data_IF_155164317411
#
_entry.id   IF_155164317411
#
_cell.length_a   1.000
_cell.length_b   1.000
_cell.length_c   1.000
_cell.angle_alpha   90.00
_cell.angle_beta   90.00
_cell.angle_gamma   90.00
#
_symmetry.space_group_name_H-M   'P 1'
#
loop_
_entity.id
_entity.type
_entity.pdbx_description
1 polymer ?
#
# COMPACT_ATOMS: atom_id res chain seq x y z
N UNK A 1 -6.61 23.42 14.86
CA UNK A 1 -5.75 22.12 15.68
C UNK A 1 -4.66 21.89 15.57
N UNK A 2 -3.95 21.22 16.40
CA UNK A 2 -2.80 20.44 16.30
C UNK A 2 -2.72 19.20 16.06
N UNK A 3 -2.25 18.91 14.44
CA UNK A 3 -2.12 17.78 13.53
C UNK A 3 -0.82 16.74 13.69
N UNK A 4 -0.86 15.74 13.96
CA UNK A 4 0.35 14.78 13.52
C UNK A 4 0.76 15.06 12.05
N UNK A 5 2.09 14.95 11.47
CA UNK A 5 2.47 15.20 10.39
C UNK A 5 2.25 13.90 9.50
N UNK A 6 1.76 13.37 9.83
CA UNK A 6 1.28 11.89 9.43
C UNK A 6 -0.01 11.60 8.76
N UNK A 7 -0.97 12.30 9.21
CA UNK A 7 -2.13 12.52 8.82
C UNK A 7 -2.69 13.30 7.86
N UNK A 8 -1.47 14.32 7.40
CA UNK A 8 -1.08 15.18 6.25
C UNK A 8 -0.79 14.08 4.73
N UNK A 9 -1.57 14.66 3.68
CA UNK A 9 -0.78 14.09 2.34
C UNK A 9 -0.23 14.92 1.24
N UNK A 10 1.05 15.00 0.99
CA UNK A 10 1.47 15.92 0.02
C UNK A 10 1.88 15.29 -1.33
N UNK A 11 1.54 14.09 -1.47
CA UNK A 11 1.60 12.90 -2.50
C UNK A 11 0.39 14.02 -3.65
N UNK A 12 0.72 13.50 -4.83
CA UNK A 12 -0.77 13.94 -6.13
C UNK A 12 -1.33 12.46 -6.15
N UNK A 13 -2.32 12.32 -5.69
CA UNK A 13 -3.18 10.95 -6.54
C UNK A 13 -4.29 11.48 -7.75
N UNK A 14 -3.91 10.58 -8.28
CA UNK A 14 -4.74 10.35 -10.01
C UNK A 14 -6.18 10.57 -9.56
N UNK A 15 -6.85 11.73 -10.12
CA UNK A 15 -8.65 12.06 -10.24
C UNK A 15 -8.88 11.35 -11.25
N UNK A 16 -10.10 10.07 -10.21
CA UNK A 16 -10.66 9.16 -10.78
C UNK A 16 -12.17 8.98 -11.28
N UNK A 17 -12.79 10.50 -10.74
CA UNK A 17 -13.89 10.79 -10.97
C UNK A 17 -14.54 10.86 -9.19
N UNK A 18 -16.31 10.85 -9.40
CA UNK A 18 -16.57 10.62 -8.46
C UNK A 18 -17.87 9.56 -7.83
N UNK A 19 -17.99 9.59 -6.82
CA UNK A 19 -19.20 8.42 -6.75
C UNK A 19 -20.57 8.66 -6.30
N UNK A 20 -21.37 7.70 -6.02
CA UNK A 20 -22.60 8.07 -6.00
C UNK A 20 -23.31 9.38 -5.30
N UNK A 21 -22.53 9.70 -4.50
CA UNK A 21 -22.88 10.95 -3.27
C UNK A 21 -22.18 12.21 -3.92
N UNK A 22 -21.50 12.31 -5.28
CA UNK A 22 -20.88 13.07 -5.42
C UNK A 22 -19.45 13.36 -5.06
N UNK A 23 -18.69 12.53 -4.17
CA UNK A 23 -18.11 13.03 -3.43
C UNK A 23 -16.52 12.27 -4.56
N UNK A 24 -15.97 13.07 -4.34
CA UNK A 24 -14.41 12.94 -5.62
C UNK A 24 -13.22 12.19 -4.96
N UNK A 25 -13.04 11.08 -5.89
CA UNK A 25 -12.45 9.60 -5.73
C UNK A 25 -11.14 10.51 -6.37
N UNK A 26 -10.35 9.75 -5.80
CA UNK A 26 -8.83 10.02 -6.47
C UNK A 26 -7.63 8.48 -5.68
N UNK A 27 -6.90 7.74 -6.99
CA UNK A 27 -6.33 6.67 -6.40
C UNK A 27 -5.11 6.94 -6.94
N UNK A 28 -4.05 5.72 -6.02
CA UNK A 28 -2.60 5.47 -6.95
C UNK A 28 -2.22 4.32 -6.43
N UNK A 29 -0.75 3.66 -6.84
CA UNK A 29 -0.07 2.98 -6.06
C UNK A 29 0.78 3.71 -5.29
N UNK A 30 0.41 3.26 -3.84
CA UNK A 30 0.89 4.13 -3.09
C UNK A 30 2.37 3.40 -2.37
N UNK A 31 2.85 2.06 -2.33
CA UNK A 31 3.77 1.36 -2.27
C UNK A 31 3.89 0.17 -3.36
N UNK A 32 5.26 -0.26 -3.70
CA UNK A 32 5.42 -1.21 -4.22
C UNK A 32 6.84 -2.18 -3.72
N UNK A 33 6.73 -3.16 -3.23
CA UNK A 33 7.93 -4.15 -2.97
C UNK A 33 7.94 -5.89 -3.87
N UNK A 34 8.84 -5.44 -4.38
CA UNK A 34 9.14 -6.71 -5.03
C UNK A 34 10.28 -7.38 -4.56
N UNK A 35 10.88 -8.60 -5.17
CA UNK A 35 12.16 -9.05 -4.87
C UNK A 35 12.67 -9.97 -5.88
N UNK A 36 13.99 -10.15 -6.26
CA UNK A 36 14.00 -10.25 -7.60
C UNK A 36 15.60 -11.76 -7.16
N UNK A 37 15.82 -12.48 -7.85
CA UNK A 37 16.85 -13.47 -7.85
C UNK A 37 18.41 -13.28 -8.81
N UNK A 38 19.26 -13.69 -8.37
CA UNK A 38 20.39 -13.54 -9.50
C UNK A 38 20.57 -14.91 -10.16
N UNK A 39 20.94 -15.14 -11.64
CA UNK A 39 21.25 -16.04 -12.32
C UNK A 39 22.28 -17.15 -11.61
N UNK A 40 23.08 -16.42 -11.09
CA UNK A 40 24.17 -17.37 -10.68
C UNK A 40 25.34 -16.64 -9.61
N UNK A 41 26.21 -16.45 -9.00
CA UNK A 41 26.90 -16.61 -7.42
C UNK A 41 27.64 -15.40 -8.43
N UNK A 42 28.28 -15.28 -9.44
CA UNK A 42 29.00 -14.29 -9.97
C UNK A 42 28.08 -12.74 -10.40
N UNK A 43 26.99 -13.06 -10.85
CA UNK A 43 26.08 -12.11 -10.90
C UNK A 43 25.62 -11.11 -9.70
N UNK A 44 25.47 -12.35 -8.61
CA UNK A 44 24.91 -12.30 -7.13
C UNK A 44 26.94 -11.05 -6.37
N UNK A 45 27.62 -11.79 -6.89
CA UNK A 45 28.79 -11.25 -6.08
C UNK A 45 29.03 -9.91 -6.24
N UNK A 46 29.16 -9.60 -7.37
CA UNK A 46 29.15 -8.23 -8.53
C UNK A 46 28.64 -7.47 -7.98
N UNK A 47 27.17 -8.01 -8.07
CA UNK A 47 26.12 -6.69 -7.56
C UNK A 47 26.28 -6.08 -6.04
N UNK A 48 26.54 -7.04 -5.34
CA UNK A 48 26.75 -7.03 -4.23
C UNK A 48 28.18 -6.22 -3.62
N UNK A 49 29.36 -6.30 -4.71
CA UNK A 49 30.03 -5.52 -4.24
C UNK A 49 30.16 -3.95 -4.85
N UNK A 50 29.05 -3.52 -5.98
CA UNK A 50 28.62 -2.11 -6.47
C UNK A 50 27.89 -1.88 -5.43
N UNK A 51 26.80 -2.38 -4.81
CA UNK A 51 25.93 -1.64 -3.84
C UNK A 51 27.17 -1.15 -2.61
N UNK A 52 28.19 -1.82 -2.25
CA UNK A 52 28.77 -1.77 -1.22
C UNK A 52 29.57 -0.90 -1.30
N UNK A 53 29.88 -0.62 -2.91
CA UNK A 53 30.86 0.87 -3.12
C UNK A 53 29.99 2.07 -3.35
N UNK A 54 28.48 2.32 -3.16
CA UNK A 54 27.93 3.17 -3.40
C UNK A 54 27.93 3.70 -1.68
N UNK A 55 28.02 2.83 -0.90
CA UNK A 55 27.95 3.49 0.58
C UNK A 55 29.01 4.35 0.69
N UNK A 56 30.20 4.41 -0.04
CA UNK A 56 31.65 5.31 0.26
C UNK A 56 31.27 6.53 -0.83
N UNK A 57 30.45 6.60 -1.35
CA UNK A 57 30.42 7.75 -2.68
C UNK A 57 29.61 8.48 -2.02
N UNK A 58 29.54 10.10 -1.98
CA UNK A 58 28.49 10.93 -2.77
C UNK A 58 28.48 11.18 -3.54
N UNK A 59 27.44 11.93 -4.03
CA UNK A 59 26.60 11.77 -5.71
C UNK A 59 26.12 12.47 -5.72
N UNK A 60 25.64 13.62 -6.79
CA UNK A 60 25.13 14.70 -7.07
C UNK A 60 23.94 14.62 -7.03
N UNK A 61 23.05 13.61 -7.61
CA UNK A 61 22.05 13.01 -7.38
C UNK A 61 20.88 13.15 -6.60
N UNK A 62 21.54 11.93 -5.77
CA UNK A 62 20.77 11.00 -4.55
C UNK A 62 21.83 11.13 -3.69
N UNK A 63 20.98 11.01 -2.43
CA UNK A 63 21.11 10.87 -0.98
C UNK A 63 21.77 8.91 -1.56
N UNK A 64 22.45 8.30 -0.65
CA UNK A 64 22.57 6.98 -0.33
C UNK A 64 22.75 6.67 1.45
N UNK A 65 21.87 5.95 1.94
CA UNK A 65 22.60 5.71 3.56
C UNK A 65 22.68 4.40 3.22
N UNK A 66 23.47 3.71 4.36
CA UNK A 66 23.82 2.21 4.37
C UNK A 66 22.97 2.15 5.62
N UNK A 67 22.46 0.59 5.76
CA UNK A 67 21.54 0.50 6.76
C UNK A 67 22.21 -1.14 7.23
N UNK A 68 22.86 -1.55 8.49
CA UNK A 68 22.80 -2.93 8.99
C UNK A 68 21.47 -3.43 9.17
N UNK A 69 20.92 -3.86 9.02
CA UNK A 69 19.03 -4.69 9.59
C UNK A 69 19.99 -5.24 10.72
N UNK A 70 18.48 -5.14 11.63
CA UNK A 70 18.65 -6.09 13.11
C UNK A 70 18.44 -7.85 12.40
N UNK A 71 18.58 -8.56 12.65
CA UNK A 71 18.63 -10.46 12.80
C UNK A 71 17.66 -10.97 12.37
N UNK A 72 15.97 -10.00 12.79
CA UNK A 72 14.58 -10.63 12.66
C UNK A 72 14.58 -10.01 11.31
N UNK A 73 15.38 -9.45 10.38
CA UNK A 73 14.65 -9.06 9.39
C UNK A 73 15.47 -9.88 8.50
N UNK A 74 14.68 -9.95 6.72
CA UNK A 74 15.17 -11.24 6.24
C UNK A 74 16.17 -11.03 5.49
N UNK A 75 16.98 -9.88 5.56
CA UNK A 75 17.92 -9.23 4.63
C UNK A 75 19.20 -8.56 5.83
N UNK A 76 20.57 -8.98 5.74
CA UNK A 76 21.02 -8.02 6.77
C UNK A 76 21.69 -6.68 6.43
N UNK A 77 21.61 -6.33 5.04
CA UNK A 77 22.19 -5.05 4.52
C UNK A 77 20.97 -4.55 3.97
N UNK A 78 20.79 -2.85 4.02
CA UNK A 78 19.89 -1.92 3.23
C UNK A 78 20.45 -0.86 2.30
N UNK A 79 20.05 -0.20 1.27
CA UNK A 79 20.15 1.03 1.45
C UNK A 79 19.01 1.59 1.29
N UNK A 80 19.20 3.13 1.71
CA UNK A 80 18.06 3.65 1.05
C UNK A 80 18.75 5.18 0.25
N UNK A 81 17.80 5.06 -0.45
CA UNK A 81 17.96 5.85 -1.65
C UNK A 81 16.60 7.57 -1.64
N UNK A 82 17.67 8.31 -1.63
CA UNK A 82 16.83 9.70 -1.48
C UNK A 82 17.33 10.79 -2.52
N UNK A 83 16.33 11.74 -2.55
CA UNK A 83 16.82 12.66 -3.31
C UNK A 83 17.83 13.82 -2.18
N UNK A 84 18.14 14.55 -3.36
CA UNK A 84 19.75 15.21 -2.69
C UNK A 84 19.46 16.01 -1.60
N UNK A 85 18.21 16.70 -1.55
CA UNK A 85 17.31 17.92 -0.25
C UNK A 85 17.79 16.84 1.01
N UNK A 86 17.79 17.67 1.61
CA UNK A 86 18.20 17.14 3.19
C UNK A 86 16.87 16.34 3.96
N UNK A 87 15.25 16.68 3.73
CA UNK A 87 14.57 16.44 3.30
C UNK A 87 13.79 15.82 2.81
N UNK A 88 14.49 14.80 1.88
CA UNK A 88 13.64 13.88 0.55
C UNK A 88 13.36 12.92 1.37
N UNK A 89 11.78 12.37 1.11
CA UNK A 89 11.28 11.19 1.38
C UNK A 89 12.70 10.06 0.55
N UNK A 90 12.01 8.79 1.23
CA UNK A 90 13.14 7.77 0.53
C UNK A 90 12.01 7.14 -0.59
N UNK A 91 13.15 7.39 -1.72
CA UNK A 91 12.19 6.92 -2.89
C UNK A 91 12.59 5.57 -3.25
N UNK A 92 13.68 5.19 -2.92
CA UNK A 92 13.72 3.22 -3.46
C UNK A 92 14.77 3.24 -2.09
N UNK A 93 14.22 1.70 -1.10
CA UNK A 93 15.32 1.12 -0.53
C UNK A 93 15.31 -0.25 -1.54
N UNK A 94 17.11 -0.90 -1.18
CA UNK A 94 17.66 -2.11 -1.56
C UNK A 94 17.79 -2.69 -0.43
N UNK A 95 17.44 -3.52 -0.18
CA UNK A 95 18.36 -5.05 1.06
C UNK A 95 18.41 -5.73 0.17
N UNK A 96 19.39 -6.64 0.71
CA UNK A 96 20.13 -7.29 -0.01
C UNK A 96 20.56 -8.28 1.24
N UNK A 97 21.81 -9.37 0.35
CA UNK A 97 22.41 -10.48 1.96
C UNK A 97 21.40 -10.93 2.54
N UNK A 98 20.46 -11.68 2.07
CA UNK A 98 19.29 -12.80 2.36
C UNK A 98 19.92 -13.17 3.56
N UNK A 99 19.08 -13.84 4.67
CA UNK A 99 19.56 -14.50 5.67
C UNK A 99 19.38 -16.31 5.33
N UNK A 100 18.27 -16.26 4.85
CA UNK A 100 18.31 -17.75 4.41
C UNK A 100 17.96 -17.58 2.93
N UNK A 101 18.11 -19.07 2.22
CA UNK A 101 18.67 -19.31 0.55
C UNK A 101 17.41 -19.20 0.23
N UNK A 102 15.79 -19.10 0.96
CA UNK A 102 14.85 -19.01 -0.12
C UNK A 102 14.16 -17.37 -0.05
N UNK A 103 14.70 -16.85 0.29
CA UNK A 103 14.05 -15.12 0.47
C UNK A 103 14.08 -14.27 -0.68
N UNK A 104 14.99 -15.19 -1.70
CA UNK A 104 15.45 -14.15 -2.86
C UNK A 104 16.73 -13.54 -2.10
N UNK A 105 17.10 -12.85 -4.00
CA UNK A 105 18.81 -12.79 -3.40
C UNK A 105 18.71 -10.95 -2.94
N UNK A 106 17.70 -10.51 -3.86
CA UNK A 106 17.64 -8.96 -3.39
C UNK A 106 15.89 -8.14 -3.73
N UNK A 107 15.72 -7.24 -2.54
CA UNK A 107 14.56 -6.75 -2.41
C UNK A 107 14.40 -5.37 -2.72
N UNK A 108 13.65 -4.68 -3.42
CA UNK A 108 13.09 -3.61 -4.28
C UNK A 108 12.19 -3.20 -3.40
N UNK A 109 12.38 -1.78 -2.32
CA UNK A 109 10.74 -0.98 -1.70
C UNK A 109 11.11 0.00 -2.42
N UNK A 110 10.58 0.16 -3.23
CA UNK A 110 9.30 1.41 -4.27
C UNK A 110 8.23 1.95 -2.67
N UNK A 111 9.02 3.75 -3.66
CA UNK A 111 7.97 4.82 -2.72
C UNK A 111 7.42 5.72 -3.85
N UNK A 112 6.44 5.13 -4.67
CA UNK A 112 6.16 5.75 -6.34
C UNK A 112 5.24 7.42 -6.14
N UNK A 113 4.72 7.11 -4.55
CA UNK A 113 3.93 8.50 -3.72
C UNK A 113 5.00 9.68 -3.88
N UNK A 114 6.26 9.12 -3.60
CA UNK A 114 7.27 10.22 -3.91
C UNK A 114 7.74 10.74 -4.84
N UNK A 115 7.44 10.17 -6.54
CA UNK A 115 7.94 10.44 -7.07
C UNK A 115 6.94 10.37 -8.80
N UNK A 116 7.41 11.71 -9.14
CA UNK A 116 6.89 11.44 -10.90
C UNK A 116 7.19 10.40 -11.43
N UNK A 117 6.95 10.27 -13.04
CA UNK A 117 6.99 9.55 -13.67
C UNK A 117 8.58 9.24 -14.78
N UNK A 118 8.86 10.52 -14.72
CA UNK A 118 10.31 11.16 -15.35
C UNK A 118 10.92 10.83 -13.97
N UNK A 119 10.65 11.28 -12.39
CA UNK A 119 11.71 11.18 -11.46
C UNK A 119 12.16 9.68 -11.16
N UNK A 120 11.08 8.75 -11.62
CA UNK A 120 11.35 7.33 -11.29
C UNK A 120 12.28 7.15 -12.38
N UNK A 121 12.04 7.36 -13.51
CA UNK A 121 13.04 6.70 -14.96
C UNK A 121 14.70 7.16 -14.60
N UNK A 122 14.90 8.80 -14.28
CA UNK A 122 16.13 8.97 -14.04
C UNK A 122 16.43 7.87 -12.60
N UNK A 123 15.81 8.37 -11.41
CA UNK A 123 16.35 6.65 -10.52
C UNK A 123 16.70 5.55 -10.76
N UNK A 124 15.79 5.21 -11.74
CA UNK A 124 16.16 3.69 -12.48
C UNK A 124 17.32 3.91 -13.20
N UNK A 125 17.46 4.56 -14.13
CA UNK A 125 18.59 4.79 -14.85
C UNK A 125 19.77 5.43 -14.29
N UNK A 126 19.74 5.74 -13.05
CA UNK A 126 21.22 6.10 -12.18
C UNK A 126 21.67 4.91 -11.48
N UNK A 127 20.69 4.10 -10.70
CA UNK A 127 21.22 3.03 -10.38
C UNK A 127 21.48 1.92 -11.46
N UNK A 128 20.72 1.67 -12.44
CA UNK A 128 21.30 0.82 -13.59
C UNK A 128 22.72 0.88 -14.31
N UNK A 129 23.12 2.35 -13.98
CA UNK A 129 24.35 2.51 -14.47
C UNK A 129 25.65 2.49 -13.22
N UNK A 130 24.86 2.00 -12.07
CA UNK A 130 25.68 1.73 -11.27
C UNK A 130 26.03 0.39 -11.04
N UNK A 131 25.31 -0.43 -11.35
CA UNK A 131 24.97 -1.93 -11.24
C UNK A 131 25.90 -2.63 -12.69
N UNK A 132 25.57 -1.73 -13.61
CA UNK A 132 26.14 -1.96 -15.27
C UNK A 132 25.26 -3.19 -15.90
N UNK A 133 24.23 -2.45 -15.63
CA UNK A 133 23.28 -2.32 -16.28
C UNK A 133 22.44 -3.76 -15.91
N UNK A 134 22.62 -4.49 -14.65
CA UNK A 134 22.11 -5.67 -14.07
C UNK A 134 20.50 -5.23 -13.39
N UNK A 135 20.24 -3.84 -13.28
CA UNK A 135 19.54 -3.27 -12.50
C UNK A 135 17.49 -3.89 -13.26
N UNK A 136 18.16 -3.65 -14.54
CA UNK A 136 16.75 -3.71 -15.72
C UNK A 136 16.59 -4.97 -15.46
N UNK A 137 17.45 -6.14 -15.50
CA UNK A 137 17.46 -7.65 -15.58
C UNK A 137 16.70 -8.17 -14.27
N UNK A 138 17.21 -7.47 -12.91
CA UNK A 138 16.40 -7.80 -11.88
C UNK A 138 15.35 -7.68 -11.37
N UNK A 139 14.47 -6.03 -12.37
CA UNK A 139 13.16 -6.10 -12.07
C UNK A 139 12.47 -6.76 -13.83
N UNK A 140 13.29 -7.50 -14.53
CA UNK A 140 12.38 -8.16 -15.06
C UNK A 140 12.01 -9.48 -15.07
N UNK A 141 13.01 -10.16 -13.87
CA UNK A 141 12.65 -11.09 -13.17
C UNK A 141 11.95 -10.86 -11.27
N UNK A 142 11.46 -9.49 -11.17
CA UNK A 142 11.06 -9.77 -10.04
C UNK A 142 9.58 -9.90 -10.01
N UNK A 143 9.28 -11.02 -8.89
CA UNK A 143 7.91 -10.67 -8.73
C UNK A 143 7.76 -9.79 -7.01
N UNK A 144 6.16 -9.82 -7.02
CA UNK A 144 5.76 -8.45 -6.25
C UNK A 144 5.75 -9.43 -4.79
N UNK A 145 5.79 -8.41 -3.63
CA UNK A 145 5.54 -9.09 -2.26
C UNK A 145 4.59 -8.40 -1.75
N UNK A 146 4.89 -7.32 -1.48
CA UNK A 146 3.49 -6.54 -1.92
C UNK A 146 3.10 -5.02 -2.31
N UNK A 147 2.32 -4.83 -2.26
CA UNK A 147 1.50 -3.73 -3.22
C UNK A 147 0.62 -2.71 -2.57
N UNK A 148 0.75 -1.84 -2.41
CA UNK A 148 -0.64 -0.80 -1.39
C UNK A 148 -1.05 -0.22 -2.61
N UNK A 149 -2.24 -0.25 -2.61
CA UNK A 149 -3.14 0.58 -3.34
C UNK A 149 -4.26 2.25 -2.73
N UNK A 150 -3.99 2.88 -2.61
CA UNK A 150 -4.47 3.93 -1.97
C UNK A 150 -6.03 4.56 -2.86
N UNK A 151 -7.37 4.52 -2.25
CA UNK A 151 -8.39 5.25 -2.70
C UNK A 151 -8.48 6.22 -1.49
N UNK A 152 -8.43 7.38 -2.07
CA UNK A 152 -8.84 8.78 -1.49
C UNK A 152 -10.69 9.12 -1.88
N UNK A 153 -11.30 8.76 -0.72
CA UNK A 153 -12.81 9.76 -0.95
C UNK A 153 -12.90 10.84 -0.07
N UNK A 154 -13.04 12.07 -0.97
CA UNK A 154 -13.15 13.38 -0.24
C UNK A 154 -14.52 13.60 0.58
N UNK A 155 -14.20 14.47 1.35
CA UNK A 155 -15.65 15.21 2.29
C UNK A 155 -16.33 13.81 2.86
N UNK A 156 -15.09 12.73 3.28
CA UNK A 156 -15.51 11.69 4.19
C UNK A 156 -14.39 11.56 5.65
N UNK A 157 -15.54 10.69 6.36
CA UNK A 157 -14.74 10.44 7.77
C UNK A 157 -14.86 9.25 8.02
N UNK A 158 -14.11 8.38 8.99
CA UNK A 158 -14.01 6.91 9.52
C UNK A 158 -15.54 6.75 9.65
N UNK A 159 -15.77 7.40 10.36
CA UNK A 159 -16.81 7.41 11.47
C UNK A 159 -18.56 7.66 11.19
N UNK A 160 -18.18 8.34 9.28
CA UNK A 160 -19.76 8.28 8.23
C UNK A 160 -20.68 6.69 8.21
N UNK A 161 -19.55 5.60 7.98
CA UNK A 161 -19.67 4.20 7.82
C UNK A 161 -18.98 2.64 8.97
N UNK A 162 -19.94 1.87 8.55
CA UNK A 162 -19.25 0.43 9.58
C UNK A 162 -18.45 -0.37 8.09
N UNK A 163 -16.98 -0.65 9.03
CA UNK A 163 -16.25 -0.95 7.60
C UNK A 163 -16.52 -2.71 8.18
N UNK A 164 -16.49 -3.46 7.28
CA UNK A 164 -15.82 -4.94 6.74
C UNK A 164 -14.97 -5.61 5.55
N UNK A 165 -14.06 -6.29 5.93
CA UNK A 165 -13.84 -7.08 4.74
C UNK A 165 -14.09 -8.62 4.95
N UNK A 166 -14.77 -9.42 3.74
CA UNK A 166 -14.54 -10.52 3.85
C UNK A 166 -13.74 -11.81 4.00
N UNK A 167 -13.92 -12.88 5.00
CA UNK A 167 -12.94 -13.81 5.21
C UNK A 167 -11.84 -12.74 6.13
N UNK A 168 -12.22 -11.80 6.80
CA UNK A 168 -11.30 -11.42 7.94
C UNK A 168 -12.02 -11.09 9.07
N UNK A 169 -11.37 -11.94 10.32
CA UNK A 169 -12.00 -11.75 11.60
C UNK A 169 -10.72 -10.26 12.58
N UNK A 170 -9.93 -10.22 12.20
CA UNK A 170 -8.74 -9.34 12.68
C UNK A 170 -9.15 -7.82 12.66
N UNK A 171 -9.37 -6.74 13.86
CA UNK A 171 -9.31 -5.59 13.18
C UNK A 171 -8.67 -5.16 14.67
N UNK A 172 -7.90 -3.46 14.31
CA UNK A 172 -7.33 -2.65 15.07
C UNK A 172 -8.08 -1.05 15.04
N UNK A 173 -8.64 -0.69 15.70
CA UNK A 173 -8.46 1.11 15.82
C UNK A 173 -7.35 1.37 16.21
N UNK A 174 -7.40 2.91 15.96
CA UNK A 174 -6.34 3.82 16.16
C UNK A 174 -6.90 4.99 16.56
N UNK A 175 -7.18 4.97 17.57
CA UNK A 175 -7.41 6.87 17.84
C UNK A 175 -6.20 7.24 19.37
N UNK A 176 -5.75 8.70 18.28
CA UNK A 176 -4.49 9.22 18.88
C UNK A 176 -4.58 10.49 19.40
N UNK A 177 -3.65 11.24 20.27
CA UNK A 177 -4.18 12.65 20.66
C UNK A 177 -3.38 13.94 19.30
N UNK A 178 -3.90 14.01 18.98
CA UNK A 178 -3.31 15.12 18.06
C UNK A 178 -3.31 14.51 16.30
N UNK A 179 -4.05 13.14 16.41
CA UNK A 179 -4.14 12.51 15.35
C UNK A 179 -5.59 12.64 14.56
N UNK A 180 -5.49 11.64 13.43
CA UNK A 180 -7.12 11.83 12.97
C UNK A 180 -7.19 9.97 13.31
N UNK A 181 -8.59 9.46 13.42
CA UNK A 181 -9.00 7.94 13.51
C UNK A 181 -8.54 7.03 12.73
N UNK A 182 -8.25 6.07 12.63
CA UNK A 182 -7.81 4.79 12.00
C UNK A 182 -8.52 3.38 12.07
N UNK A 183 -8.59 2.51 11.44
CA UNK A 183 -9.29 1.42 11.15
C UNK A 183 -8.22 0.20 10.30
N UNK A 184 -7.53 -1.00 11.00
CA UNK A 184 -7.06 -2.00 10.23
C UNK A 184 -7.99 -3.03 10.21
N UNK A 185 -8.77 -3.47 9.11
CA UNK A 185 -9.37 -5.35 8.80
C UNK A 185 -8.23 -5.69 8.16
N UNK A 186 -8.27 -6.83 9.02
CA UNK A 186 -7.37 -7.81 8.28
C UNK A 186 -6.49 -7.94 8.95
N UNK A 187 -5.90 -9.18 8.97
CA UNK A 187 -4.03 -9.60 9.42
C UNK A 187 -3.02 -8.69 8.55
N UNK A 188 -1.75 -8.04 9.14
CA UNK A 188 -1.25 -7.75 8.84
C UNK A 188 0.02 -9.13 8.17
N UNK A 189 -0.51 -10.64 8.28
CA UNK A 189 0.23 -11.45 7.90
C UNK A 189 -0.49 -11.89 6.33
N UNK A 190 -2.05 -11.75 6.14
CA UNK A 190 -2.77 -12.00 5.13
C UNK A 190 -2.03 -11.53 3.88
N UNK A 191 -2.96 -12.47 3.07
CA UNK A 191 -3.25 -11.83 1.31
C UNK A 191 -3.64 -10.54 1.28
N UNK A 192 -4.24 -10.13 2.10
CA UNK A 192 -5.19 -8.42 2.17
C UNK A 192 -5.33 -7.63 3.74
N UNK A 193 -4.86 -7.01 3.79
CA UNK A 193 -5.51 -6.21 4.81
C UNK A 193 -6.02 -4.97 4.26
N UNK A 194 -6.91 -4.31 4.54
CA UNK A 194 -7.10 -2.55 4.60
C UNK A 194 -6.50 -1.97 5.84
N UNK A 195 -6.51 -1.03 5.38
CA UNK A 195 -5.99 0.05 6.03
C UNK A 195 -6.77 1.71 5.75
N UNK A 196 -7.95 2.23 6.77
CA UNK A 196 -8.90 3.25 6.04
C UNK A 196 -8.84 4.56 7.44
N UNK A 197 -7.90 5.36 6.74
CA UNK A 197 -7.95 6.36 8.05
C UNK A 197 -7.92 8.01 7.77
N UNK A 198 -8.12 8.97 8.27
CA UNK A 198 -8.50 10.18 7.91
C UNK A 198 -6.81 10.91 7.53
N UNK A 199 -6.90 11.59 6.66
CA UNK A 199 -6.49 12.51 5.81
C UNK A 199 -6.35 13.85 5.68
N UNK A 200 -5.54 14.91 5.57
CA UNK A 200 -4.98 16.12 4.69
C UNK A 200 -5.31 16.56 3.77
N UNK A 201 -5.56 17.05 2.65
CA UNK A 201 -4.96 17.72 1.87
C UNK A 201 -4.13 18.33 2.04
N UNK A 202 -2.49 18.63 1.39
CA UNK A 202 -1.65 20.00 1.34
C UNK A 202 -1.99 20.49 -0.13
N UNK A 203 -2.29 19.65 -1.09
CA UNK A 203 -2.20 19.98 -2.81
C UNK A 203 -3.57 21.14 -3.15
N UNK A 204 -3.93 21.26 -2.30
CA UNK A 204 -5.06 22.07 -2.38
C UNK A 204 -5.07 22.78 -1.56
N UNK A 205 -5.02 24.27 -0.97
CA UNK A 205 -4.89 25.58 -0.09
C UNK A 205 -3.95 26.08 -0.25
N UNK A 206 -3.75 27.16 1.31
CA UNK A 206 -2.63 27.59 2.00
C UNK A 206 -1.13 26.93 2.05
N UNK A 207 0.32 27.58 1.61
CA UNK A 207 0.74 26.44 2.01
C UNK A 207 1.33 26.53 3.63
N UNK A 208 1.52 25.12 3.89
CA UNK A 208 1.10 24.92 5.59
C UNK A 208 3.10 25.44 5.87
N UNK A 209 3.03 26.40 6.83
CA UNK A 209 4.48 26.66 7.84
C UNK A 209 5.13 25.35 8.12
N UNK A 210 6.27 24.46 7.89
CA UNK A 210 6.98 23.61 8.31
C UNK A 210 7.56 24.17 9.10
N UNK A 211 7.66 23.74 10.68
CA UNK A 211 8.96 23.69 11.49
C UNK A 211 9.29 22.14 11.58
N UNK A 212 10.05 22.15 10.69
CA UNK A 212 11.36 20.37 10.86
C UNK A 212 11.39 19.88 11.45
N UNK A 213 11.48 20.30 13.21
CA UNK A 213 11.73 19.55 14.31
C UNK A 213 10.32 19.20 15.22
N UNK A 214 9.21 19.67 14.41
CA UNK A 214 7.96 19.03 15.52
C UNK A 214 7.20 17.74 14.70
N UNK A 215 7.03 17.33 15.26
CA UNK A 215 5.87 16.18 14.66
C UNK A 215 4.47 16.12 14.29
N UNK A 216 4.34 17.37 14.76
CA UNK A 216 2.51 18.20 14.54
C UNK A 216 2.52 19.55 14.18
N UNK A 217 1.76 20.08 13.30
CA UNK A 217 1.61 21.40 12.98
C UNK A 217 0.49 21.81 13.42
N UNK A 218 0.15 23.33 13.54
CA UNK A 218 -0.94 23.77 13.34
C UNK A 218 -1.88 23.89 12.45
N UNK A 219 -3.31 23.31 11.83
CA UNK A 219 -4.29 22.90 10.74
C UNK A 219 -5.11 23.60 11.33
N UNK A 220 -5.77 24.62 10.01
CA UNK A 220 -7.26 24.79 10.27
C UNK A 220 -8.22 24.36 9.09
N UNK A 221 -8.92 23.17 9.63
CA UNK A 221 -9.60 22.33 8.63
C UNK A 221 -10.52 22.73 8.01
N UNK A 222 -10.22 24.09 8.32
CA UNK A 222 -11.86 24.79 7.34
C UNK A 222 -10.63 25.59 5.97
N UNK A 223 -9.28 25.49 6.19
CA UNK A 223 -8.73 25.60 4.88
C UNK A 223 -8.41 25.06 4.04
N UNK A 224 -8.35 23.20 4.65
CA UNK A 224 -8.22 22.70 3.71
C UNK A 224 -8.74 21.62 3.24
N UNK A 225 -8.84 20.59 2.18
CA UNK A 225 -9.94 19.53 1.90
C UNK A 225 -9.32 18.30 3.07
N UNK A 226 -10.15 17.78 3.54
CA UNK A 226 -10.33 16.10 4.13
C UNK A 226 -10.60 15.06 3.36
N UNK A 227 -10.31 13.89 3.73
CA UNK A 227 -10.39 13.04 2.80
C UNK A 227 -9.70 11.51 3.75
N UNK A 228 -10.63 10.39 3.56
CA UNK A 228 -10.73 9.10 4.01
C UNK A 228 -10.19 8.34 3.02
N UNK A 229 -8.63 8.12 3.47
CA UNK A 229 -7.63 7.05 3.02
C UNK A 229 -8.12 5.95 3.18
N UNK A 230 -8.69 4.40 2.11
CA UNK A 230 -8.59 3.65 1.92
C UNK A 230 -7.46 3.02 1.22
N UNK A 231 -6.89 2.36 1.90
CA UNK A 231 -5.00 1.72 1.46
C UNK A 231 -5.11 0.02 1.57
N UNK A 232 -5.61 -0.84 0.67
CA UNK A 232 -5.32 -1.55 0.17
C UNK A 232 -4.23 -2.20 0.27
N UNK A 233 -3.80 -3.09 1.03
CA UNK A 233 -2.20 -3.73 0.97
C UNK A 233 -2.31 -5.12 0.80
N UNK A 234 -2.09 -5.13 -0.68
CA UNK A 234 -2.19 -6.85 -1.35
C UNK A 234 -0.94 -7.33 -0.99
N UNK A 235 -0.33 -8.58 -0.60
CA UNK A 235 0.73 -9.04 0.12
C UNK A 235 0.37 -10.72 -0.29
N UNK A 236 1.04 -11.01 -2.17
CA UNK A 236 0.94 -12.07 -2.67
C UNK A 236 1.93 -12.90 -2.23
N UNK A 237 1.66 -13.90 -1.30
CA UNK A 237 2.47 -14.93 -0.13
C UNK A 237 3.10 -16.31 -1.13
N UNK A 238 2.77 -16.09 -2.29
CA UNK A 238 3.44 -16.96 -3.44
C UNK A 238 4.82 -16.26 -3.15
N UNK A 239 6.20 -17.42 -3.74
CA UNK A 239 7.10 -17.26 -4.34
C UNK A 239 7.42 -18.16 -5.80
N UNK A 240 8.25 -17.62 -6.54
CA UNK A 240 8.29 -18.24 -7.54
C UNK A 240 8.61 -19.85 -7.58
N UNK A 241 9.07 -20.47 -6.11
CA UNK A 241 9.43 -21.42 -5.96
C UNK A 241 8.95 -22.25 -5.13
N UNK A 242 7.52 -21.23 -4.83
CA UNK A 242 6.51 -22.39 -4.16
C UNK A 242 5.52 -23.23 -4.21
N UNK A 243 5.27 -24.35 -3.84
CA UNK A 243 4.59 -25.15 -4.08
C UNK A 243 3.18 -25.13 -4.85
N UNK A 244 3.12 -24.14 -4.60
CA UNK A 244 1.59 -23.28 -5.09
C UNK A 244 2.01 -22.52 -6.17
N UNK A 245 3.14 -22.69 -6.57
CA UNK A 245 3.39 -21.82 -8.48
C UNK A 245 2.88 -20.18 -8.69
N UNK A 246 2.52 -20.12 -8.66
CA UNK A 246 1.67 -18.92 -8.84
C UNK A 246 2.08 -17.31 -7.84
N UNK A 247 3.42 -17.25 -8.16
CA UNK A 247 3.66 -15.53 -7.79
C UNK A 247 3.39 -14.78 -8.37
N UNK A 248 3.14 -13.59 -7.88
CA UNK A 248 2.45 -12.40 -8.90
C UNK A 248 3.56 -11.85 -9.45
N UNK A 249 4.23 -11.88 -10.75
CA UNK A 249 4.99 -11.25 -11.47
C UNK A 249 4.93 -10.14 -11.68
N UNK A 250 6.19 -8.89 -11.82
CA UNK A 250 6.04 -7.36 -11.72
C UNK A 250 5.46 -7.42 -12.82
N UNK A 251 6.16 -7.71 -14.45
CA UNK A 251 5.90 -7.80 -15.46
C UNK A 251 3.99 -8.27 -15.76
N UNK A 252 3.37 -8.68 -14.50
CA UNK A 252 1.63 -9.21 -15.01
C UNK A 252 1.19 -8.58 -13.58
N UNK A 253 1.75 -7.18 -13.50
CA UNK A 253 0.53 -6.29 -12.65
C UNK A 253 -0.26 -5.92 -12.71
N UNK A 254 -1.16 -5.56 -14.21
CA UNK A 254 -2.21 -5.28 -14.53
C UNK A 254 -3.06 -6.29 -14.09
N UNK A 255 -2.67 -8.18 -14.20
CA UNK A 255 -3.50 -9.26 -13.95
C UNK A 255 -3.64 -9.48 -12.61
N UNK A 256 -3.75 -8.21 -11.51
CA UNK A 256 -4.03 -8.31 -10.14
C UNK A 256 -5.32 -7.86 -9.83
N UNK A 257 -5.91 -8.92 -9.15
CA UNK A 257 -7.38 -8.62 -8.70
C UNK A 257 -7.50 -7.70 -7.59
N UNK A 258 -8.66 -7.56 -8.04
CA UNK A 258 -9.24 -5.85 -7.35
C UNK A 258 -9.35 -6.05 -5.83
N UNK A 259 -8.68 -5.09 -5.23
CA UNK A 259 -7.81 -5.85 -3.51
C UNK A 259 -9.25 -5.47 -3.07
N UNK A 260 -10.40 -4.30 -3.54
CA UNK A 260 -11.71 -3.75 -3.47
C UNK A 260 -12.50 -4.51 -3.40
N UNK A 261 -12.64 -5.74 -3.70
CA UNK A 261 -14.02 -6.73 -4.36
C UNK A 261 -14.45 -7.23 -2.80
N UNK A 262 -13.69 -7.34 -1.61
CA UNK A 262 -14.01 -8.03 -0.36
C UNK A 262 -13.94 -6.93 0.45
N UNK A 263 -14.01 -5.75 0.00
CA UNK A 263 -14.18 -4.66 1.00
C UNK A 263 -15.43 -4.56 1.05
N UNK A 264 -16.12 -4.31 2.40
CA UNK A 264 -17.60 -4.16 2.57
C UNK A 264 -18.29 -2.87 3.87
N UNK A 265 -19.39 -2.16 3.30
CA UNK A 265 -19.53 -0.92 3.71
C UNK A 265 -20.49 -0.77 3.92
N UNK A 266 -20.93 -0.31 5.52
CA UNK A 266 -22.47 -0.74 5.95
C UNK A 266 -23.04 0.63 6.37
N UNK A 267 -24.00 1.71 6.42
CA UNK A 267 -24.75 2.23 7.16
C UNK A 267 -24.78 2.31 8.59
N UNK A 268 -24.04 3.73 8.80
CA UNK A 268 -23.99 3.72 10.56
C UNK A 268 -25.12 3.63 11.46
N UNK A 269 -26.86 3.79 10.59
CA UNK A 269 -27.48 3.25 11.17
C UNK A 269 -27.78 2.12 11.42
N UNK A 270 -26.94 1.15 11.00
CA UNK A 270 -27.45 -0.63 11.26
C UNK A 270 -26.82 -0.65 13.04
N UNK A 271 -26.05 -0.06 13.34
CA UNK A 271 -25.79 0.58 14.90
C UNK A 271 -26.90 0.62 16.07
N UNK A 272 -28.19 1.94 15.34
CA UNK A 272 -28.71 2.62 16.19
C UNK A 272 -29.92 0.79 16.64
N UNK A 273 -30.13 0.54 15.12
CA UNK A 273 -31.00 -0.36 14.99
C UNK A 273 -30.91 -1.87 15.83
N UNK A 274 -29.51 -1.72 16.02
CA UNK A 274 -28.78 -3.33 16.43
C UNK A 274 -29.29 -2.70 18.09
N UNK A 275 -29.37 -1.48 18.32
CA UNK A 275 -29.29 -1.47 19.90
C UNK A 275 -31.10 -1.44 20.43
N UNK A 276 -31.61 -0.67 19.10
CA UNK A 276 -33.51 -0.83 19.15
C UNK A 276 -33.81 -2.07 19.39
N UNK A 277 -33.06 -3.52 19.11
CA UNK A 277 -33.66 -4.74 18.69
C UNK A 277 -33.06 -5.49 19.99
N UNK A 278 -31.83 -4.86 21.06
CA UNK A 278 -31.52 -5.50 22.11
C UNK A 278 -30.15 -5.90 21.84
N UNK A 279 -29.77 -6.24 20.67
CA UNK A 279 -28.97 -6.97 20.23
C UNK A 279 -27.39 -6.49 20.86
N UNK A 280 -27.51 -5.22 21.09
CA UNK A 280 -26.16 -4.67 21.72
C UNK A 280 -26.80 -3.80 22.54
N UNK A 281 -26.06 -3.43 23.90
CA UNK A 281 -26.43 -2.39 24.64
C UNK A 281 -25.43 -1.00 24.63
N UNK A 282 -24.33 -0.74 23.98
CA UNK A 282 -23.47 -0.28 23.93
C UNK A 282 -22.71 -0.43 22.09
N UNK A 283 -22.77 0.92 21.58
CA UNK A 283 -21.54 1.20 20.01
C UNK A 283 -20.72 0.81 20.47
N UNK A 284 -19.84 -0.34 20.08
CA UNK A 284 -18.05 -0.59 19.88
C UNK A 284 -17.23 0.95 19.78
N UNK A 285 -16.62 1.26 19.98
CA UNK A 285 -15.77 2.33 19.64
C UNK A 285 -15.32 2.63 18.39
N UNK A 286 -14.72 0.92 17.89
CA UNK A 286 -14.30 1.12 16.70
C UNK A 286 -15.07 1.33 15.32
N UNK A 287 -15.53 1.39 14.20
CA UNK A 287 -16.11 1.34 13.44
C UNK A 287 -16.38 -0.20 12.28
N UNK A 288 -16.13 -1.01 13.17
CA UNK A 288 -16.27 -2.62 12.41
C UNK A 288 -17.11 -3.31 13.56
N UNK A 289 -17.44 -3.73 11.71
CA UNK A 289 -18.47 -4.91 11.78
C UNK A 289 -17.99 -6.15 12.22
N UNK A 290 -16.38 -6.22 12.27
CA UNK A 290 -16.13 -7.48 13.21
C UNK A 290 -15.97 -7.51 14.32
N UNK A 291 -15.82 -6.30 15.13
CA UNK A 291 -15.80 -6.22 16.54
C UNK A 291 -17.27 -5.78 16.64
N UNK A 292 -17.80 -5.41 16.15
CA UNK A 292 -20.05 -5.26 16.42
C UNK A 292 -20.07 -6.73 16.63
N UNK A 293 -19.79 -7.64 15.69
CA UNK A 293 -20.33 -9.03 15.65
C UNK A 293 -19.86 -9.97 16.68
N UNK A 294 -18.26 -9.55 17.24
CA UNK A 294 -17.77 -10.34 18.34
C UNK A 294 -18.68 -9.74 19.65
N UNK A 295 -19.00 -8.84 20.11
CA UNK A 295 -19.60 -7.90 20.85
C UNK A 295 -20.47 -8.64 20.96
N UNK A 296 -21.95 -8.95 19.92
CA UNK A 296 -23.23 -9.47 20.05
C UNK A 296 -22.90 -11.14 20.44
N UNK A 297 -22.01 -11.67 20.02
CA UNK A 297 -21.49 -12.82 19.78
C UNK A 297 -21.58 -13.15 21.62
N UNK A 298 -20.25 -12.57 21.74
CA UNK A 298 -20.26 -12.56 23.73
C UNK A 298 -21.56 -11.90 24.30
N UNK A 299 -22.61 -10.94 23.82
CA UNK A 299 -23.39 -10.21 24.87
C UNK A 299 -24.51 -11.63 24.54
N UNK A 300 -25.26 -12.45 23.53
CA UNK A 300 -25.97 -13.38 23.38
C UNK A 300 -25.47 -14.87 23.67
N UNK A 301 -24.02 -14.97 24.13
CA UNK A 301 -23.16 -16.11 24.52
C UNK A 301 -22.94 -17.61 23.33
N UNK A 302 -23.34 -17.09 22.07
CA UNK A 302 -23.00 -17.98 20.95
C UNK A 302 -22.05 -17.66 20.49
N UNK A 303 -21.64 -19.21 19.71
CA UNK A 303 -20.70 -19.10 19.03
C UNK A 303 -20.81 -18.63 17.23
N UNK A 304 -21.87 -18.40 16.89
CA UNK A 304 -22.34 -17.90 15.88
C UNK A 304 -23.16 -17.23 15.99
N UNK A 305 -23.36 -16.01 15.14
CA UNK A 305 -24.61 -15.18 15.17
C UNK A 305 -25.66 -15.72 14.62
N UNK A 306 -27.15 -15.34 15.20
CA UNK A 306 -28.10 -16.40 14.75
C UNK A 306 -28.50 -15.81 13.00
N UNK A 307 -29.01 -16.05 12.12
CA UNK A 307 -29.38 -15.95 10.83
C UNK A 307 -29.89 -14.85 10.70
N UNK A 308 -30.90 -14.47 11.88
CA UNK A 308 -31.61 -13.30 11.58
C UNK A 308 -30.92 -11.56 11.49
N UNK A 309 -29.85 -12.01 12.64
CA UNK A 309 -29.04 -10.93 13.08
C UNK A 309 -27.78 -10.68 11.80
N UNK A 310 -27.45 -12.08 11.18
CA UNK A 310 -26.42 -12.05 10.15
C UNK A 310 -26.87 -11.37 8.88
N UNK A 311 -28.74 -11.41 8.64
CA UNK A 311 -29.36 -11.12 6.94
C UNK A 311 -29.65 -9.45 7.61
N UNK A 312 -30.04 -8.75 8.51
CA UNK A 312 -30.02 -7.91 9.11
C UNK A 312 -29.16 -6.77 9.15
N UNK A 313 -27.34 -7.39 9.22
CA UNK A 313 -26.26 -6.61 9.29
C UNK A 313 -26.37 -6.52 7.31
N UNK A 314 -26.43 -7.19 6.77
CA UNK A 314 -26.75 -6.96 5.07
C UNK A 314 -27.51 -6.77 4.82
N UNK A 315 -29.06 -6.10 5.15
CA UNK A 315 -29.67 -5.26 4.54
C UNK A 315 -29.11 -3.67 4.54
N UNK A 316 -28.05 -3.72 5.52
CA UNK A 316 -27.30 -2.49 5.79
C UNK A 316 -26.08 -2.39 5.11
N UNK A 317 -25.83 -3.56 4.67
CA UNK A 317 -24.52 -3.30 3.63
C UNK A 317 -24.84 -2.01 2.14
N UNK A 318 -24.15 -1.32 1.98
CA UNK A 318 -24.13 -0.16 0.70
C UNK A 318 -22.82 0.35 -0.26
N UNK A 319 -23.45 0.71 -1.53
CA UNK A 319 -21.82 0.82 -2.34
C UNK A 319 -21.66 2.03 -1.57
N UNK A 320 -20.43 2.46 -1.54
CA UNK A 320 -19.94 3.68 -1.13
C UNK A 320 -19.06 4.32 -2.50
N UNK A 321 -18.76 3.50 -3.10
CA UNK A 321 -18.13 3.33 -4.19
C UNK A 321 -18.39 2.50 -5.48
N UNK A 322 -18.60 2.35 -6.41
CA UNK A 322 -18.40 1.08 -7.72
C UNK A 322 -17.11 0.64 -8.01
N UNK A 323 -16.75 -0.64 -7.27
CA UNK A 323 -15.53 -1.45 -7.25
C UNK A 323 -15.05 -1.62 -8.42
N UNK A 324 -15.67 -1.77 -9.68
CA UNK A 324 -15.38 -2.24 -10.38
C UNK A 324 -14.69 -0.69 -11.30
N UNK A 325 -15.57 -0.12 -11.58
CA UNK A 325 -15.14 1.66 -12.15
C UNK A 325 -13.79 1.97 -11.41
N UNK A 326 -14.06 1.86 -10.16
CA UNK A 326 -12.33 2.08 -9.56
C UNK A 326 -11.71 1.45 -10.38
N UNK A 327 -11.86 -0.16 -10.22
CA UNK A 327 -10.72 -0.88 -10.10
C UNK A 327 -10.63 -0.64 -12.01
N UNK A 328 -11.04 0.04 -12.82
CA UNK A 328 -10.83 -0.32 -14.45
C UNK A 328 -9.97 1.49 -14.31
N UNK A 329 -9.28 1.98 -13.40
CA UNK A 329 -8.92 3.15 -13.03
C UNK A 329 -6.70 2.84 -12.91
N UNK A 330 -6.97 1.23 -12.59
CA UNK A 330 -5.82 0.03 -11.96
C UNK A 330 -4.55 0.57 -13.05
N UNK A 331 -5.04 0.89 -14.43
CA UNK A 331 -4.21 0.96 -15.46
C UNK A 331 -3.27 2.07 -15.63
N UNK A 332 -4.29 2.89 -15.54
CA UNK A 332 -3.67 4.66 -15.37
C UNK A 332 -2.72 4.62 -13.91
N UNK A 333 -3.08 4.10 -12.73
CA UNK A 333 -2.21 4.12 -11.36
C UNK A 333 -0.73 3.28 -12.05
N UNK A 334 -0.74 1.95 -12.49
CA UNK A 334 0.16 1.62 -12.91
C UNK A 334 1.03 2.32 -13.80
N UNK A 335 0.79 2.94 -14.64
CA UNK A 335 1.66 3.67 -15.85
C UNK A 335 2.13 4.90 -14.91
N UNK A 336 1.80 5.34 -14.13
CA UNK A 336 2.94 5.71 -13.10
C UNK A 336 3.59 5.44 -12.37
N UNK A 337 3.99 3.84 -12.07
CA UNK A 337 5.39 3.28 -12.11
C UNK A 337 6.18 3.28 -13.17
N UNK A 338 5.71 4.16 -14.09
CA UNK A 338 6.81 4.46 -15.39
C UNK A 338 7.76 2.97 -15.29
N UNK A 339 9.25 3.36 -15.76
CA UNK A 339 10.30 2.43 -15.76
C UNK A 339 10.09 1.01 -15.39
N UNK A 340 9.42 1.33 -13.90
CA UNK A 340 9.63 0.35 -12.68
C UNK A 340 8.61 -0.90 -13.69
N UNK A 341 7.37 -0.62 -14.24
CA UNK A 341 6.67 -1.65 -14.86
C UNK A 341 6.67 -1.98 -16.23
N UNK A 342 6.92 -0.94 -16.52
CA UNK A 342 7.65 -0.84 -18.41
C UNK A 342 8.44 -1.90 -18.49
N UNK A 343 9.45 -1.87 -18.07
CA UNK A 343 11.18 -2.76 -18.13
C UNK A 343 10.22 -3.80 -17.74
N UNK A 344 10.33 -4.03 -16.89
CA UNK A 344 9.40 -5.60 -16.31
C UNK A 344 8.75 -6.34 -17.49
N UNK A 345 7.27 -4.93 -17.98
CA UNK A 345 6.53 -5.95 -19.08
C UNK A 345 7.27 -6.19 -20.34
N UNK A 346 8.05 -5.57 -20.74
CA UNK A 346 8.27 -5.17 -22.19
C UNK A 346 9.61 -6.77 -22.15
N UNK A 347 10.41 -7.09 -21.34
CA UNK A 347 11.12 -8.03 -20.88
C UNK A 347 11.01 -9.53 -21.25
N UNK A 348 9.54 -9.42 -20.36
CA UNK A 348 8.37 -10.62 -20.27
C UNK A 348 7.84 -10.82 -21.98
N UNK A 349 7.21 -9.99 -22.76
CA UNK A 349 7.16 -9.98 -24.02
C UNK A 349 8.43 -10.60 -24.73
N UNK A 350 9.80 -10.47 -24.91
CA UNK A 350 10.87 -10.82 -25.30
C UNK A 350 10.76 -12.40 -25.70
N UNK A 351 10.60 -12.33 -24.21
CA UNK A 351 11.18 -14.02 -23.63
C UNK A 351 9.73 -14.92 -24.25
N UNK A 352 8.72 -14.22 -24.38
CA UNK A 352 7.12 -15.05 -24.84
C UNK A 352 7.96 -15.67 -26.25
N UNK A 353 7.81 -14.52 -27.14
CA UNK A 353 8.59 -14.83 -28.38
C UNK A 353 9.57 -15.47 -28.79
N UNK A 354 10.50 -15.16 -28.10
CA UNK A 354 11.70 -16.52 -28.45
C UNK A 354 11.90 -17.65 -27.69
N UNK A 355 10.56 -17.96 -26.63
CA UNK A 355 10.43 -19.17 -26.41
C UNK A 355 9.42 -20.16 -27.47
N UNK A 356 8.63 -18.93 -28.10
CA UNK A 356 7.60 -20.14 -29.25
C UNK A 356 8.87 -20.22 -30.01
N UNK A 357 9.11 -21.78 -29.97
CA UNK A 357 9.41 -22.33 -31.52
C UNK A 357 8.38 -22.09 -32.82
N UNK A 358 9.28 -21.69 -33.98
CA UNK A 358 8.19 -21.71 -35.49
C UNK A 358 7.55 -23.49 -34.97
N UNK A 359 6.62 -23.42 -35.50
CA UNK A 359 6.12 -24.74 -35.71
C UNK A 359 6.74 -25.69 -37.05
#
# INVERSE_FOLDING_TARGET
MKLNKRNIDFCCSLDIGTNTRDQKLKMRADKLSVVSCFKNIGERKNTYTKLKKMRQREFKNYRVQYIRNHDEKPYRKALLIRGIEKNSPVLLRIDYSPINRSTGGIRLDFRPQHSTPEKIDHLLSWIDRRLDGIFYQLLARAWITQIDVALDVYNCKLDDYLWGLDRAGKTAYFDKENGLPGLRIGSCRSLLHILIYGKVSTCVGRKLTYSERSKFININFDEHQHFLRIEARYRPNATPTSKKGNALMLAHLLEMRNPFERLRVYSKDLGDELMARGYIFTLPDAPSIAEMKRYMMEAMQCSRLPRKVDRLIAEYEIELFDKHTVWTQWSRCVAQLSGIFSIASVFCVHRRVHNEKPE
#
